data_IF_349411369130
#
_entry.id   IF_349411369130
#
_cell.length_a   1.000
_cell.length_b   1.000
_cell.length_c   1.000
_cell.angle_alpha   90.00
_cell.angle_beta   90.00
_cell.angle_gamma   90.00
#
_symmetry.space_group_name_H-M   'P 1'
#
loop_
_entity.id
_entity.type
_entity.pdbx_description
1 polymer ?
#
# COMPACT_ATOMS: atom_id res chain seq x y z
N UNK A 1 -26.74 13.64 -60.71
CA UNK A 1 -27.43 14.66 -60.24
C UNK A 1 -26.51 14.99 -59.17
N UNK A 2 -25.63 15.94 -59.70
CA UNK A 2 -24.83 16.11 -58.44
C UNK A 2 -24.86 17.08 -57.36
N UNK A 3 -25.03 17.14 -55.67
CA UNK A 3 -25.82 17.60 -54.78
C UNK A 3 -25.07 19.33 -54.99
N UNK A 4 -26.09 19.85 -55.59
CA UNK A 4 -26.17 21.02 -55.64
C UNK A 4 -26.81 22.42 -54.69
N UNK A 5 -26.89 21.54 -53.73
CA UNK A 5 -27.72 22.51 -52.46
C UNK A 5 -26.89 22.61 -51.05
N UNK A 6 -25.53 22.14 -51.06
CA UNK A 6 -24.55 22.05 -50.28
C UNK A 6 -24.28 23.02 -50.17
N UNK A 7 -23.46 23.90 -49.37
CA UNK A 7 -23.02 25.76 -49.46
C UNK A 7 -21.24 24.71 -48.97
N UNK A 8 -20.28 24.97 -49.51
CA UNK A 8 -19.31 24.67 -49.59
C UNK A 8 -18.54 24.79 -48.14
N UNK A 9 -18.85 25.68 -47.10
CA UNK A 9 -18.78 25.83 -46.09
C UNK A 9 -19.43 24.78 -45.12
N UNK A 10 -20.23 24.61 -45.40
CA UNK A 10 -21.65 23.38 -44.70
C UNK A 10 -20.95 22.04 -45.14
N UNK A 11 -20.10 21.84 -46.23
CA UNK A 11 -19.45 20.52 -46.91
C UNK A 11 -18.35 20.39 -45.84
N UNK A 12 -17.46 21.67 -45.75
CA UNK A 12 -16.45 21.52 -45.08
C UNK A 12 -16.48 21.38 -43.15
N UNK A 13 -17.13 22.27 -43.16
CA UNK A 13 -18.10 21.52 -41.36
C UNK A 13 -18.29 20.52 -41.01
N UNK A 14 -18.98 19.53 -42.28
CA UNK A 14 -19.48 18.67 -42.08
C UNK A 14 -18.53 17.13 -41.95
N UNK A 15 -17.51 17.61 -42.82
CA UNK A 15 -15.80 16.99 -42.94
C UNK A 15 -15.14 16.94 -41.75
N UNK A 16 -15.15 18.00 -40.75
CA UNK A 16 -14.24 18.60 -39.71
C UNK A 16 -15.63 17.78 -38.84
N UNK A 17 -16.48 17.72 -38.69
CA UNK A 17 -17.14 17.09 -37.93
C UNK A 17 -17.14 15.51 -37.88
N UNK A 18 -17.23 15.04 -39.10
CA UNK A 18 -17.10 13.86 -39.29
C UNK A 18 -15.38 13.48 -38.80
N UNK A 19 -14.29 14.01 -39.03
CA UNK A 19 -12.86 14.04 -39.11
C UNK A 19 -12.79 13.87 -37.08
N UNK A 20 -13.73 14.84 -36.58
CA UNK A 20 -13.25 14.90 -35.17
C UNK A 20 -13.98 13.61 -34.23
N UNK A 21 -15.60 13.33 -34.99
CA UNK A 21 -16.04 12.06 -34.37
C UNK A 21 -15.13 10.78 -34.55
N UNK A 22 -14.34 10.52 -36.02
CA UNK A 22 -13.48 9.82 -36.03
C UNK A 22 -12.29 9.52 -35.32
N UNK A 23 -11.82 10.48 -34.73
CA UNK A 23 -10.73 10.98 -34.04
C UNK A 23 -11.27 10.53 -32.48
N UNK A 24 -12.32 10.72 -32.23
CA UNK A 24 -12.34 10.29 -30.93
C UNK A 24 -13.07 8.99 -30.91
N UNK A 25 -13.55 8.49 -31.80
CA UNK A 25 -14.16 6.69 -31.98
C UNK A 25 -12.25 6.01 -32.09
N UNK A 26 -11.03 6.72 -32.56
CA UNK A 26 -10.02 6.10 -32.35
C UNK A 26 -9.30 5.92 -30.99
N UNK A 27 -9.65 7.51 -30.24
CA UNK A 27 -8.93 7.18 -29.45
C UNK A 27 -9.65 6.46 -27.84
N UNK A 28 -11.26 6.00 -28.00
CA UNK A 28 -11.80 4.73 -27.32
C UNK A 28 -11.37 3.34 -27.67
N UNK A 29 -10.64 3.65 -29.09
CA UNK A 29 -10.58 2.20 -29.48
C UNK A 29 -8.40 1.69 -28.54
N UNK A 30 -8.04 2.57 -28.43
CA UNK A 30 -7.14 2.66 -28.11
C UNK A 30 -6.96 2.43 -26.58
N UNK A 31 -8.17 2.94 -25.82
CA UNK A 31 -8.32 3.10 -24.67
C UNK A 31 -8.78 1.40 -24.02
N UNK A 32 -9.38 1.00 -24.97
CA UNK A 32 -10.21 -0.71 -24.96
C UNK A 32 -9.17 -1.33 -24.33
N UNK A 33 -8.10 -1.32 -25.35
CA UNK A 33 -6.88 -1.92 -25.49
C UNK A 33 -5.81 -2.24 -24.84
N UNK A 34 -5.45 -1.23 -23.96
CA UNK A 34 -4.81 -0.79 -22.67
C UNK A 34 -5.64 -1.29 -21.27
N UNK A 35 -7.20 -1.45 -21.28
CA UNK A 35 -7.83 -2.41 -20.41
C UNK A 35 -7.53 -3.56 -20.18
N UNK A 36 -8.08 -3.88 -22.15
CA UNK A 36 -7.60 -5.77 -21.63
C UNK A 36 -6.16 -6.72 -21.32
N UNK A 37 -5.64 -5.22 -21.48
CA UNK A 37 -3.67 -5.80 -21.78
C UNK A 37 -3.39 -6.00 -19.83
N UNK A 38 -4.26 -5.30 -19.14
CA UNK A 38 -3.80 -5.21 -17.59
C UNK A 38 -3.43 -7.07 -17.26
N UNK A 39 -2.91 -7.90 -17.40
CA UNK A 39 -2.93 -9.11 -16.58
C UNK A 39 -3.11 -8.91 -14.82
N UNK A 40 -3.87 -9.20 -14.42
CA UNK A 40 -4.61 -9.23 -12.87
C UNK A 40 -3.43 -9.67 -11.60
N UNK A 41 -2.68 -10.91 -12.70
CA UNK A 41 -1.67 -11.21 -11.68
C UNK A 41 -0.33 -10.41 -11.95
N UNK A 42 -0.12 -9.70 -13.07
CA UNK A 42 0.95 -8.76 -12.67
C UNK A 42 0.54 -7.29 -11.57
N UNK A 43 -1.18 -6.80 -11.68
CA UNK A 43 -1.13 -6.09 -10.74
C UNK A 43 -1.17 -6.89 -8.85
N UNK A 44 -1.19 -7.87 -9.07
CA UNK A 44 -1.13 -8.49 -7.76
C UNK A 44 0.17 -8.38 -7.26
N UNK A 45 0.90 -9.32 -8.26
CA UNK A 45 2.95 -9.54 -7.83
C UNK A 45 3.54 -8.46 -7.53
N UNK A 46 2.91 -6.85 -8.28
CA UNK A 46 3.36 -5.78 -8.18
C UNK A 46 3.34 -4.83 -6.65
N UNK A 47 1.84 -5.64 -6.55
CA UNK A 47 1.15 -5.20 -5.05
C UNK A 47 1.56 -5.83 -4.11
N UNK A 48 2.34 -7.15 -4.01
CA UNK A 48 3.14 -7.80 -3.59
C UNK A 48 4.52 -7.44 -3.14
N UNK A 49 4.68 -7.04 -4.57
CA UNK A 49 6.38 -6.17 -4.15
C UNK A 49 6.22 -4.97 -3.08
N UNK A 50 5.19 -4.21 -3.74
CA UNK A 50 5.50 -2.86 -2.63
C UNK A 50 4.92 -2.92 -1.36
N UNK A 51 4.23 -4.12 -0.69
CA UNK A 51 3.89 -4.27 0.43
C UNK A 51 4.99 -5.14 1.40
N UNK A 52 6.04 -5.83 0.24
CA UNK A 52 7.59 -6.24 0.99
C UNK A 52 8.47 -5.20 0.90
N UNK A 53 8.65 -4.49 0.22
CA UNK A 53 9.22 -2.87 0.21
C UNK A 53 8.98 -2.28 1.29
N UNK A 54 7.52 -2.07 2.03
CA UNK A 54 7.30 -1.28 3.25
C UNK A 54 8.25 -2.51 4.48
N UNK A 55 8.34 -3.26 4.38
CA UNK A 55 8.40 -4.22 5.63
C UNK A 55 9.69 -3.84 6.46
N UNK A 56 10.56 -3.72 5.89
CA UNK A 56 11.84 -2.82 6.85
C UNK A 56 11.33 -1.85 7.58
N UNK A 57 10.88 -0.68 7.05
CA UNK A 57 11.06 0.26 7.50
C UNK A 57 9.54 0.39 8.39
N UNK A 58 8.04 -0.78 8.15
CA UNK A 58 6.98 -0.98 9.23
C UNK A 58 8.07 -1.61 10.48
N UNK A 59 9.11 -2.63 10.42
CA UNK A 59 9.68 -3.01 11.30
C UNK A 59 10.58 -2.11 12.41
N UNK A 60 11.13 -1.30 11.52
CA UNK A 60 11.96 -0.11 12.02
C UNK A 60 11.02 1.06 13.32
N UNK A 61 10.22 0.97 12.66
CA UNK A 61 8.98 1.70 13.10
C UNK A 61 7.99 1.14 14.36
N UNK A 62 8.05 -0.10 14.60
CA UNK A 62 7.74 -1.35 15.18
C UNK A 62 8.58 -1.22 16.27
N UNK A 63 9.89 -1.34 16.07
CA UNK A 63 11.26 -0.88 16.97
C UNK A 63 11.34 -0.26 17.51
N UNK A 64 10.77 1.16 17.18
CA UNK A 64 10.76 2.58 17.85
C UNK A 64 9.89 2.56 18.87
N UNK A 65 8.70 2.15 18.45
CA UNK A 65 7.38 1.96 19.37
C UNK A 65 7.41 1.07 20.77
N UNK A 66 8.51 -0.01 20.15
CA UNK A 66 8.41 -0.81 21.44
C UNK A 66 9.54 -1.03 22.14
N UNK A 67 10.63 0.43 22.07
CA UNK A 67 11.53 0.67 23.14
C UNK A 67 11.30 1.75 23.90
N UNK A 68 9.96 2.58 23.24
CA UNK A 68 9.35 3.70 23.78
C UNK A 68 8.03 2.60 24.99
N UNK A 69 7.40 2.03 24.68
CA UNK A 69 6.94 1.16 25.32
C UNK A 69 7.60 0.18 26.46
N UNK A 70 8.71 -0.55 26.08
CA UNK A 70 9.21 -1.26 27.03
C UNK A 70 10.51 -0.22 27.86
N UNK A 71 10.23 1.17 27.80
CA UNK A 71 10.75 2.13 28.82
C UNK A 71 9.48 2.29 29.99
N UNK A 72 8.30 2.67 28.86
CA UNK A 72 7.27 2.86 29.98
C UNK A 72 6.76 1.60 31.16
N UNK A 73 7.22 0.45 30.56
CA UNK A 73 6.72 -0.88 31.33
C UNK A 73 8.16 -1.24 32.42
N UNK A 74 9.43 -0.57 32.20
CA UNK A 74 10.67 -0.77 33.14
C UNK A 74 9.95 -0.23 34.21
N UNK A 75 9.86 1.09 33.79
CA UNK A 75 9.75 2.37 35.01
C UNK A 75 8.13 1.73 35.97
N UNK A 76 7.17 1.18 35.07
CA UNK A 76 5.98 0.56 35.94
C UNK A 76 6.87 -0.83 37.19
N UNK A 77 7.38 -1.64 36.52
CA UNK A 77 8.29 -2.58 37.31
C UNK A 77 8.95 -1.78 38.67
N UNK A 78 9.86 -1.32 38.56
CA UNK A 78 10.65 -0.46 39.06
C UNK A 78 9.91 0.17 40.22
N UNK A 79 8.48 1.10 40.06
CA UNK A 79 7.55 1.27 40.81
C UNK A 79 6.82 0.17 41.87
N UNK A 80 6.46 -0.55 41.13
CA UNK A 80 6.16 -1.80 41.56
C UNK A 80 6.81 -2.40 42.66
N UNK A 81 8.24 -2.38 42.46
CA UNK A 81 9.15 -3.28 43.30
C UNK A 81 9.70 -2.32 44.63
N UNK A 82 9.59 -1.10 43.98
CA UNK A 82 9.88 -0.13 45.42
C UNK A 82 8.75 -0.17 46.10
N UNK A 83 7.50 0.08 45.44
CA UNK A 83 6.10 0.17 46.46
C UNK A 83 5.78 -1.57 47.48
N UNK A 84 6.69 -2.59 47.10
CA UNK A 84 6.47 -4.07 47.81
C UNK A 84 5.81 -4.78 47.34
N UNK A 85 5.20 -4.53 46.12
CA UNK A 85 3.95 -5.44 45.74
C UNK A 85 4.14 -6.60 45.54
N UNK A 86 3.83 -7.68 45.97
CA UNK A 86 3.91 -9.29 45.81
C UNK A 86 3.22 -9.98 44.61
N UNK A 87 3.00 -8.74 43.20
CA UNK A 87 3.02 -9.03 42.10
C UNK A 87 3.94 -8.89 41.30
N UNK A 88 4.83 -8.07 41.78
CA UNK A 88 5.89 -7.43 41.32
C UNK A 88 6.79 -8.58 39.91
N UNK A 89 7.17 -9.77 40.61
CA UNK A 89 7.79 -10.44 40.09
C UNK A 89 7.54 -10.78 38.54
N UNK A 90 6.11 -11.45 39.04
CA UNK A 90 4.88 -11.80 37.99
C UNK A 90 4.65 -10.93 36.39
N UNK A 91 4.90 -9.64 36.91
CA UNK A 91 4.93 -8.36 36.32
C UNK A 91 6.08 -8.01 35.57
N UNK A 92 7.17 -7.93 36.19
CA UNK A 92 8.47 -8.08 35.45
C UNK A 92 8.78 -9.28 34.72
N UNK A 93 8.01 -10.42 34.56
CA UNK A 93 8.68 -11.55 33.93
C UNK A 93 7.50 -11.33 32.89
N UNK A 94 6.00 -10.92 33.10
CA UNK A 94 5.53 -10.45 31.71
C UNK A 94 6.08 -9.29 30.71
N UNK A 95 6.52 -8.53 31.62
CA UNK A 95 7.05 -6.81 30.58
C UNK A 95 8.26 -7.38 29.86
N UNK A 96 9.44 -8.56 30.71
CA UNK A 96 10.57 -8.96 29.83
C UNK A 96 10.27 -9.90 28.75
N UNK A 97 9.34 -10.88 29.07
CA UNK A 97 8.51 -11.56 28.22
C UNK A 97 8.25 -10.99 26.91
N UNK A 98 7.88 -9.59 27.03
CA UNK A 98 7.14 -9.02 25.72
C UNK A 98 7.91 -8.52 25.30
N UNK A 99 9.56 -7.86 25.84
CA UNK A 99 10.35 -7.24 25.55
C UNK A 99 11.03 -8.24 24.20
N UNK A 100 11.10 -9.91 24.35
CA UNK A 100 11.87 -10.48 23.89
C UNK A 100 10.90 -10.08 22.60
N UNK A 101 10.00 -11.12 22.66
CA UNK A 101 8.79 -11.37 21.60
C UNK A 101 8.46 -10.40 20.95
N UNK A 102 8.84 -8.98 20.92
CA UNK A 102 8.89 -7.90 20.49
C UNK A 102 9.93 -7.69 19.07
N UNK A 103 11.44 -8.14 19.76
CA UNK A 103 12.61 -8.43 19.26
C UNK A 103 12.46 -9.53 17.89
N UNK A 104 11.66 -10.84 18.54
CA UNK A 104 12.14 -12.12 17.19
C UNK A 104 10.92 -12.11 16.77
N UNK A 105 9.82 -11.50 16.69
CA UNK A 105 8.79 -11.20 16.40
C UNK A 105 9.27 -10.95 14.50
N UNK A 106 9.99 -9.74 14.51
CA UNK A 106 10.24 -9.46 13.02
C UNK A 106 10.94 -10.34 12.27
N UNK A 107 11.88 -11.43 13.00
CA UNK A 107 12.55 -12.38 12.26
C UNK A 107 11.92 -13.24 12.23
N UNK A 108 10.87 -13.88 12.69
CA UNK A 108 9.44 -14.87 12.60
C UNK A 108 8.61 -14.00 11.24
N UNK A 109 8.16 -12.99 11.18
CA UNK A 109 7.42 -12.35 10.24
C UNK A 109 8.23 -12.30 8.57
N UNK A 110 9.72 -11.96 8.71
CA UNK A 110 10.44 -11.74 7.42
C UNK A 110 10.60 -13.30 7.00
N UNK A 111 10.88 -14.09 7.68
CA UNK A 111 10.52 -16.07 7.72
C UNK A 111 9.93 -16.21 6.53
N UNK A 112 8.59 -15.60 7.22
CA UNK A 112 7.01 -16.25 6.56
C UNK A 112 6.78 -15.44 5.48
N UNK A 113 7.25 -14.50 4.72
CA UNK A 113 7.30 -13.54 3.58
C UNK A 113 8.40 -13.86 2.68
N UNK A 114 9.63 -15.01 3.40
CA UNK A 114 10.86 -15.10 2.38
C UNK A 114 11.52 -13.46 2.30
N UNK A 115 11.40 -12.55 3.11
CA UNK A 115 11.99 -11.39 3.27
C UNK A 115 13.43 -11.83 3.63
#
# INVERSE_FOLDING_TARGET
MKNQFISPKKQNAAKLLLALLIANALDLFFNATNALAQDGNAGITQATTMVKGYFDTGCNLMYAIGAVVGIIGAIKVYSKWNAGEPDTNRVAAAWFGSCIFLVVVATVIKSFFGL
#
